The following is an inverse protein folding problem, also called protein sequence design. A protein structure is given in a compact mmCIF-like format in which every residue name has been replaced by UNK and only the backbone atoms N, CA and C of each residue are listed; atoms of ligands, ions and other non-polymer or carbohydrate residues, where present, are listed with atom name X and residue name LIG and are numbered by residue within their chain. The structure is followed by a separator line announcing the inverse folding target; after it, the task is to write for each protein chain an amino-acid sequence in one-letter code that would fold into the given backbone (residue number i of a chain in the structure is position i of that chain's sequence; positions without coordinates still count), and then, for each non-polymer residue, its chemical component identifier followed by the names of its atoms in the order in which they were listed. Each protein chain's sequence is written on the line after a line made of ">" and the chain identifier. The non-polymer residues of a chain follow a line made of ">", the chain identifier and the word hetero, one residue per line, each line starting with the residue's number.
data_IF_953373598440
#
_entry.id   IF_953373598440
#
_cell.length_a   1.000
_cell.length_b   1.000
_cell.length_c   1.000
_cell.angle_alpha   90.00
_cell.angle_beta   90.00
_cell.angle_gamma   90.00
#
_symmetry.space_group_name_H-M   'P 1'
#
loop_
_entity.id
_entity.type
_entity.pdbx_description
1 polymer ?
#
# COMPACT_ATOMS: atom_id res chain seq x y z
N UNK A 1 -27.26 6.14 1.43
CA UNK A 1 -28.38 6.62 2.64
C UNK A 1 -27.72 6.62 4.17
N UNK A 2 -27.93 7.55 4.87
CA UNK A 2 -27.36 7.44 6.28
C UNK A 2 -27.75 5.68 6.96
N UNK A 3 -27.14 5.80 8.57
CA UNK A 3 -26.63 4.49 8.92
C UNK A 3 -27.93 3.70 9.47
N UNK A 4 -28.79 5.19 10.17
CA UNK A 4 -29.97 4.51 10.43
C UNK A 4 -31.23 4.16 9.72
N UNK A 5 -30.95 4.57 8.29
CA UNK A 5 -31.58 3.87 7.53
C UNK A 5 -31.36 2.91 6.88
N UNK A 6 -29.78 2.57 6.81
CA UNK A 6 -29.18 1.22 5.87
C UNK A 6 -29.95 0.25 7.12
N UNK A 7 -29.47 0.46 8.55
CA UNK A 7 -29.76 -0.97 9.20
C UNK A 7 -30.86 -1.13 9.58
N UNK A 8 -32.00 -0.25 9.43
CA UNK A 8 -33.62 -0.48 9.10
C UNK A 8 -34.12 -0.70 7.68
N UNK A 9 -33.53 -0.62 6.80
CA UNK A 9 -33.66 -1.44 5.53
C UNK A 9 -34.77 -0.52 4.88
N UNK A 10 -34.69 0.83 5.43
CA UNK A 10 -36.31 2.03 5.08
C UNK A 10 -35.14 3.03 3.74
N UNK A 11 -36.20 3.42 2.88
CA UNK A 11 -35.47 4.45 1.68
C UNK A 11 -35.15 6.03 2.96
N UNK A 12 -33.94 6.32 2.17
CA UNK A 12 -33.32 7.17 2.79
C UNK A 12 -33.64 8.31 1.77
N UNK A 13 -34.27 9.56 2.04
CA UNK A 13 -34.19 10.89 1.59
C UNK A 13 -32.99 11.31 0.82
N UNK A 14 -31.56 11.54 1.73
CA UNK A 14 -30.43 11.88 1.62
C UNK A 14 -30.33 13.27 2.00
N UNK A 15 -31.47 14.30 2.87
CA UNK A 15 -31.11 15.35 3.20
C UNK A 15 -30.11 15.39 4.51
N UNK A 16 -29.58 16.98 4.26
CA UNK A 16 -28.81 17.08 5.40
C UNK A 16 -29.06 18.22 6.03
N UNK A 17 -28.66 18.41 7.16
CA UNK A 17 -28.01 17.84 8.42
C UNK A 17 -28.19 16.42 8.70
N UNK A 18 -30.05 16.55 8.65
CA UNK A 18 -30.47 15.15 9.11
C UNK A 18 -31.84 14.32 7.74
N UNK A 19 -32.08 13.63 7.34
CA UNK A 19 -33.01 12.76 6.53
C UNK A 19 -34.63 12.77 6.93
N UNK A 20 -34.95 13.19 5.98
CA UNK A 20 -36.39 13.57 6.75
C UNK A 20 -37.40 11.78 7.73
N UNK A 21 -36.38 11.01 6.96
CA UNK A 21 -37.18 9.44 7.80
C UNK A 21 -36.92 9.11 9.08
N UNK A 22 -34.96 10.04 9.37
CA UNK A 22 -34.44 10.05 11.09
C UNK A 22 -35.34 11.19 11.68
N UNK A 23 -35.79 12.43 10.79
CA UNK A 23 -36.14 13.69 11.46
C UNK A 23 -37.39 13.02 12.35
N UNK A 24 -38.16 12.63 11.36
CA UNK A 24 -39.95 12.30 12.06
C UNK A 24 -39.39 11.31 12.88
N UNK A 25 -38.37 10.39 13.18
CA UNK A 25 -38.26 9.46 14.02
C UNK A 25 -37.71 9.97 15.06
N UNK A 26 -37.02 11.24 15.33
CA UNK A 26 -36.28 11.09 16.26
C UNK A 26 -34.68 10.85 16.55
N UNK A 27 -34.24 10.25 15.64
CA UNK A 27 -33.42 9.55 15.07
C UNK A 27 -32.08 10.31 15.03
N UNK A 28 -30.83 9.81 15.50
CA UNK A 28 -29.55 10.22 15.34
C UNK A 28 -29.36 9.88 13.64
N UNK A 29 -29.27 10.66 13.17
CA UNK A 29 -29.04 10.81 11.50
C UNK A 29 -27.24 10.77 11.22
N UNK A 30 -26.56 10.21 11.08
CA UNK A 30 -25.39 9.99 10.90
C UNK A 30 -24.95 9.45 9.41
N UNK A 31 -24.43 10.41 8.94
CA UNK A 31 -24.04 10.03 7.67
C UNK A 31 -22.94 9.66 7.88
N UNK A 32 -22.07 8.69 8.22
CA UNK A 32 -20.97 8.12 8.31
C UNK A 32 -20.41 8.79 6.81
N UNK A 33 -19.38 9.55 7.30
CA UNK A 33 -18.17 9.63 6.14
C UNK A 33 -17.71 8.10 5.73
N UNK A 34 -17.94 7.63 4.85
CA UNK A 34 -17.26 6.71 4.89
C UNK A 34 -15.81 6.05 5.67
N UNK A 35 -15.83 5.24 6.59
CA UNK A 35 -14.29 4.87 7.15
C UNK A 35 -13.14 4.85 6.55
N UNK A 36 -13.76 4.17 5.33
CA UNK A 36 -12.45 3.17 4.51
C UNK A 36 -12.92 3.66 2.99
N UNK A 37 -11.39 4.29 2.64
CA UNK A 37 -10.95 3.90 0.83
C UNK A 37 -11.13 2.64 0.78
N UNK A 38 -12.06 2.21 -0.19
CA UNK A 38 -12.69 1.18 -0.24
C UNK A 38 -11.03 -0.10 0.17
N UNK A 39 -11.46 -1.04 1.01
CA UNK A 39 -10.82 -1.48 2.11
C UNK A 39 -9.92 -2.67 1.01
N UNK A 40 -10.02 -2.92 -0.44
CA UNK A 40 -9.98 -3.20 -1.71
C UNK A 40 -8.70 -2.23 -1.89
N UNK A 41 -8.66 -0.31 -2.37
CA UNK A 41 -7.41 0.13 -2.27
C UNK A 41 -6.57 0.14 -1.17
N UNK A 42 -6.78 0.35 0.25
CA UNK A 42 -5.79 -0.34 1.02
C UNK A 42 -5.07 -1.30 1.12
N UNK A 43 -5.90 -2.41 0.19
CA UNK A 43 -5.56 -3.90 0.69
C UNK A 43 -4.74 -4.12 -1.01
N UNK A 44 -4.90 -2.93 -2.18
CA UNK A 44 -4.34 -3.28 -3.20
C UNK A 44 -2.83 -2.41 -2.41
N UNK A 45 -2.60 -0.89 -2.18
CA UNK A 45 -1.55 -0.20 -1.99
C UNK A 45 -0.93 -1.10 -0.90
N UNK A 46 -0.97 -2.14 0.21
CA UNK A 46 -0.10 -2.94 0.49
C UNK A 46 0.43 -3.70 -0.17
N UNK A 47 -0.54 -4.58 -1.11
CA UNK A 47 -0.04 -6.10 -1.78
C UNK A 47 0.81 -4.55 -2.72
N UNK A 48 0.49 -3.89 -2.89
CA UNK A 48 1.69 -3.11 -4.31
C UNK A 48 3.43 -2.66 -3.58
N UNK A 49 2.74 -2.64 -2.35
CA UNK A 49 4.25 -2.15 -1.77
C UNK A 49 5.14 -3.46 -1.41
N UNK A 50 4.53 -4.36 -0.88
CA UNK A 50 5.15 -5.60 -0.31
C UNK A 50 5.23 -6.56 -1.35
N UNK A 51 4.87 -6.27 -2.69
CA UNK A 51 4.93 -6.62 -4.55
C UNK A 51 6.57 -5.67 -4.42
N UNK A 52 6.29 -5.01 -4.37
CA UNK A 52 7.97 -3.95 -4.71
C UNK A 52 8.84 -4.70 -3.79
N UNK A 53 8.68 -4.97 -2.55
CA UNK A 53 9.94 -5.27 -2.06
C UNK A 53 10.28 -6.61 -2.10
N UNK A 54 9.40 -7.22 -2.57
CA UNK A 54 9.35 -9.02 -3.09
C UNK A 54 10.32 -8.85 -4.40
N UNK A 55 10.15 -8.45 -5.13
CA UNK A 55 10.86 -7.55 -6.16
C UNK A 55 12.25 -7.13 -6.32
N UNK A 56 12.37 -6.44 -5.30
CA UNK A 56 13.60 -5.96 -5.19
C UNK A 56 14.98 -6.83 -4.11
N UNK A 57 14.44 -7.98 -3.21
CA UNK A 57 15.17 -9.04 -3.01
C UNK A 57 15.48 -9.55 -3.87
N UNK A 58 14.55 -9.64 -5.03
CA UNK A 58 14.49 -11.13 -5.99
C UNK A 58 15.88 -10.48 -6.78
N UNK A 59 15.35 -9.40 -7.14
CA UNK A 59 16.99 -8.27 -8.31
C UNK A 59 18.03 -8.37 -7.24
N UNK A 60 18.36 -8.23 -6.19
CA UNK A 60 19.46 -8.49 -5.50
C UNK A 60 20.12 -9.53 -5.93
N UNK A 61 19.39 -11.06 -5.42
CA UNK A 61 19.78 -12.22 -6.00
C UNK A 61 19.80 -12.56 -6.76
N UNK A 62 19.82 -12.01 -7.62
CA UNK A 62 19.68 -11.91 -9.40
C UNK A 62 20.88 -11.51 -9.88
N UNK A 63 21.09 -10.16 -9.65
CA UNK A 63 22.62 -9.48 -9.90
C UNK A 63 23.73 -9.86 -8.72
N UNK A 64 23.74 -10.62 -7.53
CA UNK A 64 24.93 -11.50 -7.04
C UNK A 64 24.94 -13.12 -7.85
N UNK A 65 24.41 -13.72 -8.41
CA UNK A 65 24.27 -14.12 -9.73
C UNK A 65 25.15 -14.05 -10.92
N UNK A 66 24.91 -12.98 -11.25
CA UNK A 66 25.43 -12.31 -12.84
C UNK A 66 26.63 -11.11 -12.79
N UNK A 67 26.77 -11.14 -11.36
CA UNK A 67 28.05 -9.56 -11.34
C UNK A 67 29.18 -10.37 -11.08
N UNK A 68 30.18 -9.67 -11.62
CA UNK A 68 31.59 -9.81 -11.10
C UNK A 68 31.53 -10.46 -9.54
N UNK A 69 32.58 -11.38 -9.35
CA UNK A 69 32.83 -11.72 -7.77
C UNK A 69 32.92 -10.70 -6.79
N UNK A 70 33.89 -9.85 -7.46
CA UNK A 70 34.43 -8.36 -6.48
C UNK A 70 33.11 -7.34 -6.37
N UNK A 71 32.27 -7.75 -7.29
CA UNK A 71 30.91 -6.54 -7.17
C UNK A 71 30.04 -7.67 -6.35
N UNK A 72 30.02 -8.60 -6.60
CA UNK A 72 29.18 -9.36 -5.26
C UNK A 72 29.33 -9.31 -4.33
N UNK A 73 30.72 -9.33 -3.58
CA UNK A 73 31.25 -9.17 -2.75
C UNK A 73 30.81 -7.78 -1.94
N UNK A 74 31.06 -7.02 -2.47
CA UNK A 74 30.59 -5.53 -2.39
C UNK A 74 29.38 -5.39 -2.15
N UNK A 75 27.97 -6.07 -2.67
CA UNK A 75 27.03 -5.93 -2.51
C UNK A 75 26.95 -6.38 -1.09
N UNK A 76 27.19 -7.68 -1.04
CA UNK A 76 26.75 -8.79 -0.39
C UNK A 76 27.46 -7.77 1.40
N UNK A 77 28.68 -6.94 1.32
CA UNK A 77 29.09 -6.28 2.10
C UNK A 77 28.03 -4.85 2.36
N UNK A 78 27.77 -4.45 1.79
CA UNK A 78 26.46 -3.20 1.90
C UNK A 78 24.89 -3.75 2.48
N UNK A 79 24.63 -5.23 2.18
CA UNK A 79 23.48 -6.13 2.55
C UNK A 79 24.30 -6.37 4.50
N UNK A 80 25.10 -6.94 4.78
CA UNK A 80 25.78 -7.26 6.37
C UNK A 80 25.86 -5.72 6.98
N UNK A 81 25.91 -4.72 6.18
CA UNK A 81 26.03 -3.26 7.23
C UNK A 81 24.36 -2.80 7.50
N UNK A 82 23.28 -3.39 7.00
CA UNK A 82 21.97 -2.95 6.62
C UNK A 82 21.68 -1.77 5.56
N UNK A 83 22.67 -1.52 4.60
CA UNK A 83 21.95 -0.66 3.68
C UNK A 83 20.99 -1.37 3.28
N UNK A 84 19.77 -0.07 2.33
CA UNK A 84 18.89 -0.65 1.86
C UNK A 84 18.72 -1.21 0.70
N UNK A 85 17.93 -1.79 0.25
CA UNK A 85 17.93 -2.54 -0.99
C UNK A 85 17.99 -1.80 -2.39
N UNK A 86 17.45 -1.07 -2.34
CA UNK A 86 17.05 -0.13 -3.51
C UNK A 86 18.78 0.38 -4.04
N UNK A 87 19.51 0.93 -2.57
CA UNK A 87 20.89 1.92 -2.10
C UNK A 87 21.74 0.49 -2.95
N UNK A 88 21.53 -0.75 -2.40
CA UNK A 88 22.80 -1.89 -2.68
C UNK A 88 22.07 -2.52 -4.02
N UNK A 89 21.35 -2.19 -4.99
CA UNK A 89 20.59 -2.21 -6.54
C UNK A 89 21.46 -0.75 -7.18
N UNK A 90 21.72 0.07 -6.89
CA UNK A 90 21.71 1.70 -7.62
C UNK A 90 23.30 0.83 -7.62
N UNK A 91 24.08 0.40 -6.66
CA UNK A 91 25.52 0.11 -6.79
C UNK A 91 25.90 -0.97 -7.94
N UNK A 92 24.88 -2.15 -7.80
CA UNK A 92 25.22 -2.94 -9.18
C UNK A 92 24.53 -2.83 -10.15
N UNK A 93 24.21 -1.31 -10.22
CA UNK A 93 23.63 -1.29 -11.85
C UNK A 93 25.07 -0.02 -12.86
N UNK A 94 25.44 0.71 -11.54
CA UNK A 94 26.78 1.68 -11.55
C UNK A 94 27.95 1.06 -12.04
N UNK A 95 28.43 -0.46 -11.67
CA UNK A 95 29.15 -1.48 -11.97
C UNK A 95 29.06 -2.09 -13.54
N UNK A 96 27.98 -2.10 -14.35
CA UNK A 96 27.90 -2.48 -15.46
C UNK A 96 28.57 -1.96 -16.54
N UNK A 97 29.20 -0.45 -16.19
CA UNK A 97 29.77 0.33 -17.14
C UNK A 97 31.28 0.32 -17.21
N UNK A 98 32.24 -0.87 -16.53
CA UNK A 98 33.55 -0.68 -16.76
C UNK A 98 34.04 -1.69 -18.09
N UNK A 99 34.61 -0.86 -18.89
CA UNK A 99 35.03 -2.23 -20.31
C UNK A 99 35.75 -3.33 -19.71
#
# INVERSE_FOLDING_TARGET
>A
ACDACRNRKTKCNGSRPSCQQCCTRGLACIYAAEPDAPPIVALKRKHEALKRQSLGEHEVISRLKSVSDRDAQRMLGLLRAGEDIDAVLQLAQGLKDLP
#
